data_IF_202581578883
#
_entry.id   IF_202581578883
#
_cell.length_a   1.000
_cell.length_b   1.000
_cell.length_c   1.000
_cell.angle_alpha   90.00
_cell.angle_beta   90.00
_cell.angle_gamma   90.00
#
_symmetry.space_group_name_H-M   'P 1'
#
loop_
_entity.id
_entity.type
_entity.pdbx_description
1 polymer ?
#
# COMPACT_ATOMS: atom_id res chain seq x y z
N UNK A 1 -2.29 -12.38 -3.66
CA UNK A 1 -3.90 -11.89 -3.93
C UNK A 1 -4.74 -11.72 -4.86
N UNK A 2 -5.70 -11.84 -5.75
CA UNK A 2 -6.23 -11.25 -6.15
C UNK A 2 -7.65 -11.19 -5.28
N UNK A 3 -8.33 -9.65 -5.48
CA UNK A 3 -9.51 -9.55 -4.82
C UNK A 3 -10.01 -9.05 -5.73
N UNK A 4 -11.73 -9.37 -6.11
CA UNK A 4 -12.57 -8.72 -7.17
C UNK A 4 -11.85 -7.91 -8.54
N UNK A 5 -10.94 -9.16 -8.95
CA UNK A 5 -10.17 -8.59 -10.11
C UNK A 5 -9.27 -7.84 -9.95
N UNK A 6 -8.62 -7.32 -8.68
CA UNK A 6 -7.45 -6.32 -8.35
C UNK A 6 -6.36 -7.24 -8.05
N UNK A 7 -5.31 -7.06 -8.78
CA UNK A 7 -3.80 -7.52 -7.56
C UNK A 7 -3.56 -6.76 -6.60
N UNK A 8 -3.54 -7.60 -5.01
CA UNK A 8 -3.46 -6.98 -3.96
C UNK A 8 -1.81 -7.38 -3.78
N UNK A 9 -1.17 -6.19 -3.30
CA UNK A 9 0.39 -6.23 -2.54
C UNK A 9 0.16 -5.94 -1.06
N UNK A 10 1.46 -6.55 -0.24
CA UNK A 10 1.15 -6.33 1.21
C UNK A 10 1.92 -4.87 1.01
N UNK A 11 1.59 -3.58 1.34
CA UNK A 11 2.06 -2.22 1.33
C UNK A 11 3.47 -2.58 2.17
N UNK A 12 3.69 -3.13 3.06
CA UNK A 12 5.09 -2.80 3.60
C UNK A 12 6.04 -3.26 2.86
N UNK A 13 6.09 -4.33 2.11
CA UNK A 13 7.00 -5.01 1.04
C UNK A 13 7.19 -3.88 0.22
N UNK A 14 6.58 -2.78 -0.35
CA UNK A 14 6.47 -1.99 -1.39
C UNK A 14 7.44 -0.81 -0.40
N UNK A 15 6.80 -0.39 0.57
CA UNK A 15 7.93 0.84 1.08
C UNK A 15 9.02 0.59 1.71
N UNK A 16 9.14 -1.14 2.19
CA UNK A 16 10.60 -1.31 2.96
C UNK A 16 11.66 -1.68 1.59
N UNK A 17 11.24 -1.56 -0.09
CA UNK A 17 11.86 -1.81 -0.96
C UNK A 17 12.15 -0.01 -1.26
N UNK A 18 11.34 0.88 -0.89
CA UNK A 18 11.79 2.05 -1.62
C UNK A 18 12.28 3.15 -0.05
N UNK A 19 13.19 1.66 0.93
CA UNK A 19 13.63 2.24 2.04
C UNK A 19 12.89 3.50 2.91
N UNK A 20 11.68 3.01 2.62
CA UNK A 20 10.57 3.79 3.90
C UNK A 20 10.35 3.04 4.63
N UNK A 21 9.87 4.17 5.79
CA UNK A 21 8.80 3.32 7.14
C UNK A 21 7.80 2.93 6.83
N UNK A 22 7.56 2.54 7.64
CA UNK A 22 5.62 1.70 7.90
C UNK A 22 5.15 2.43 9.46
N UNK A 23 4.26 2.99 9.50
CA UNK A 23 3.58 2.70 10.92
C UNK A 23 2.32 2.43 11.06
N UNK A 24 2.02 1.90 12.12
CA UNK A 24 0.39 0.99 12.21
C UNK A 24 -0.09 1.29 13.60
N UNK A 25 -1.33 2.02 13.32
CA UNK A 25 -1.92 2.32 14.16
C UNK A 25 -3.04 1.95 14.66
N UNK A 26 -3.07 0.60 15.70
CA UNK A 26 -4.27 0.09 15.81
C UNK A 26 -5.62 0.65 16.09
N UNK A 27 -5.27 1.24 17.50
CA UNK A 27 -6.60 1.67 17.70
C UNK A 27 -7.76 2.93 16.76
N UNK A 28 -7.32 3.25 15.65
CA UNK A 28 -7.79 3.84 14.82
C UNK A 28 -7.93 3.11 13.63
N UNK A 29 -7.29 1.82 13.44
CA UNK A 29 -7.09 1.06 11.83
C UNK A 29 -5.97 1.90 10.94
N UNK A 30 -5.22 2.61 11.40
CA UNK A 30 -4.98 3.98 10.58
C UNK A 30 -3.34 3.40 10.16
N UNK A 31 -2.67 3.48 9.35
CA UNK A 31 -1.71 3.08 8.56
C UNK A 31 -1.09 3.94 7.97
N UNK A 32 0.15 5.03 8.66
CA UNK A 32 1.49 5.83 7.55
C UNK A 32 2.36 5.22 6.94
N UNK A 33 2.39 5.40 6.11
CA UNK A 33 3.46 5.41 5.33
C UNK A 33 4.54 6.26 4.78
N UNK A 34 5.86 6.28 5.12
CA UNK A 34 7.05 7.45 4.54
C UNK A 34 7.76 6.82 3.38
N UNK A 35 7.93 6.81 2.20
CA UNK A 35 8.81 6.55 1.27
C UNK A 35 9.58 7.91 0.45
N UNK A 36 10.46 7.90 -0.18
CA UNK A 36 11.22 8.79 -0.46
C UNK A 36 10.49 10.40 -0.35
N UNK A 37 10.75 10.85 0.48
CA UNK A 37 9.73 12.01 1.22
C UNK A 37 8.51 12.27 0.49
N UNK A 38 7.68 11.35 0.15
CA UNK A 38 6.01 10.99 0.00
C UNK A 38 5.59 10.07 1.72
N UNK A 39 4.12 11.05 1.95
CA UNK A 39 4.02 10.71 3.05
C UNK A 39 2.15 10.06 2.47
N UNK A 40 1.75 8.80 3.18
CA UNK A 40 0.86 8.25 2.63
C UNK A 40 -0.16 7.77 3.97
N UNK A 41 -0.79 8.36 4.29
CA UNK A 41 -2.05 7.63 5.37
C UNK A 41 -3.09 7.13 4.62
N UNK A 42 -3.44 5.72 5.50
CA UNK A 42 -4.64 4.93 5.17
C UNK A 42 -5.12 4.75 5.97
N UNK A 43 -6.46 4.32 5.75
CA UNK A 43 -7.38 3.84 7.03
C UNK A 43 -7.88 2.61 6.84
N UNK A 44 -7.67 1.01 7.24
CA UNK A 44 -8.24 -0.17 6.63
C UNK A 44 -9.73 -0.13 6.47
N UNK A 45 -10.28 -0.76 5.99
CA UNK A 45 -11.61 -0.67 5.16
C UNK A 45 -12.17 0.55 4.42
N UNK A 46 -11.79 1.18 4.43
CA UNK A 46 -11.92 3.02 3.76
C UNK A 46 -11.04 2.90 2.31
N UNK A 47 -12.18 3.27 1.60
CA UNK A 47 -11.83 3.84 0.33
C UNK A 47 -10.59 5.22 0.66
N UNK A 48 -10.88 5.91 1.50
CA UNK A 48 -10.07 7.29 1.55
C UNK A 48 -8.68 7.33 1.92
N UNK A 49 -7.66 7.81 1.24
CA UNK A 49 -6.80 7.67 1.98
C UNK A 49 -5.78 9.41 1.42
N UNK A 50 -4.73 9.15 2.13
CA UNK A 50 -3.73 10.90 2.14
C UNK A 50 -2.61 10.50 1.91
N UNK A 51 -2.75 11.33 0.46
CA UNK A 51 -1.44 11.46 -0.25
C UNK A 51 -0.54 12.57 -0.19
N UNK A 52 0.65 12.60 0.72
CA UNK A 52 0.84 14.35 0.93
C UNK A 52 0.06 15.49 1.50
N UNK A 53 -0.70 15.03 2.09
CA UNK A 53 -1.79 15.73 2.67
C UNK A 53 -3.02 15.79 1.75
N UNK A 54 -3.18 15.34 0.56
CA UNK A 54 -4.37 15.33 -0.16
C UNK A 54 -5.41 13.75 -0.19
N UNK A 55 -6.29 14.49 -0.68
CA UNK A 55 -6.84 13.22 -0.29
C UNK A 55 -7.23 12.19 -1.76
N UNK A 56 -7.31 11.04 -1.29
CA UNK A 56 -7.36 10.33 -3.16
C UNK A 56 -8.46 9.13 -2.30
N UNK A 57 -9.07 8.60 -3.42
CA UNK A 57 -10.21 7.67 -3.46
C UNK A 57 -9.39 6.16 -4.20
N UNK A 58 -9.33 5.30 -3.32
CA UNK A 58 -8.88 3.89 -3.99
C UNK A 58 -9.96 2.70 -4.41
N UNK A 59 -10.13 2.12 -5.57
CA UNK A 59 -11.15 1.60 -6.08
C UNK A 59 -11.60 1.00 -4.90
N UNK A 60 -10.56 0.17 -3.98
CA UNK A 60 -10.50 -1.45 -3.03
C UNK A 60 -10.01 -0.95 -1.94
N UNK A 61 -10.49 -0.86 -1.12
CA UNK A 61 -10.22 -0.47 0.47
C UNK A 61 -8.69 -1.19 1.20
N UNK A 62 -7.63 -0.98 1.88
CA UNK A 62 -6.78 -1.62 1.99
C UNK A 62 -7.14 -2.82 2.83
N UNK A 63 -7.07 -3.75 3.27
CA UNK A 63 -7.62 -4.75 4.68
C UNK A 63 -6.34 -6.03 4.55
N UNK A 64 -6.51 -6.36 5.96
CA UNK A 64 -5.33 -6.97 6.34
C UNK A 64 -6.25 -8.37 6.82
N UNK A 65 -5.14 -9.39 6.10
CA UNK A 65 -5.28 -10.43 5.82
C UNK A 65 -3.78 -11.30 6.42
N UNK A 66 -4.16 -11.97 7.05
CA UNK A 66 -2.94 -12.68 7.89
C UNK A 66 -1.77 -11.61 8.90
N UNK A 67 -2.27 -10.91 9.33
CA UNK A 67 -1.88 -9.85 10.27
C UNK A 67 -0.87 -9.19 8.82
N UNK A 68 -0.74 -9.32 7.43
CA UNK A 68 -0.64 -7.66 6.73
C UNK A 68 -1.33 -6.82 6.29
N UNK A 69 -0.98 -5.89 5.78
CA UNK A 69 -1.94 -4.79 5.13
C UNK A 69 -1.76 -5.25 3.76
N UNK A 70 -2.57 -5.24 2.75
CA UNK A 70 -2.79 -5.31 1.35
C UNK A 70 -3.21 -4.40 1.11
N UNK A 71 -2.79 -3.73 -0.06
CA UNK A 71 -3.30 -2.97 -0.84
C UNK A 71 -3.49 -2.57 -2.12
N UNK A 72 -4.26 -2.19 -3.24
CA UNK A 72 -4.39 -2.24 -4.60
C UNK A 72 -2.78 -2.33 -4.89
N UNK A 73 -2.77 -2.64 -6.09
CA UNK A 73 -1.05 -2.90 -6.93
C UNK A 73 -1.16 -1.20 -7.74
N UNK A 74 -2.17 -1.10 -8.27
CA UNK A 74 -2.37 0.32 -9.00
C UNK A 74 -2.42 1.72 -7.66
N UNK A 75 -2.68 1.67 -6.65
CA UNK A 75 -2.54 2.54 -6.00
C UNK A 75 -1.19 2.49 -5.37
N UNK A 76 -0.66 1.50 -5.24
CA UNK A 76 0.92 1.63 -4.91
C UNK A 76 1.97 2.04 -5.69
N UNK A 77 1.47 1.52 -6.98
CA UNK A 77 2.26 2.08 -8.69
C UNK A 77 1.87 3.77 -8.77
N UNK A 78 0.95 4.22 -8.77
CA UNK A 78 0.67 5.67 -8.84
C UNK A 78 1.26 6.38 -8.14
N UNK A 79 0.81 6.18 -6.43
CA UNK A 79 1.06 7.14 -5.52
C UNK A 79 2.82 6.76 -4.78
N UNK A 80 3.50 6.00 -4.89
CA UNK A 80 4.51 6.20 -4.56
C UNK A 80 5.23 6.23 -5.67
N UNK A 81 4.68 6.81 -6.65
CA UNK A 81 5.98 6.93 -8.03
C UNK A 81 6.59 5.75 -8.47
N UNK A 82 6.09 4.89 -8.41
CA UNK A 82 7.08 3.22 -8.66
C UNK A 82 6.59 2.19 -9.93
N UNK A 83 7.23 1.51 -10.02
CA UNK A 83 6.40 0.27 -11.50
C UNK A 83 6.83 -0.54 -10.32
N UNK A 84 5.87 -1.12 -9.24
CA UNK A 84 5.61 -1.59 -8.56
C UNK A 84 5.11 -3.12 -9.52
N UNK A 85 6.22 -4.19 -9.59
CA UNK A 85 5.89 -5.83 -9.88
C UNK A 85 5.28 -6.42 -9.23
N UNK A 86 4.07 -7.41 -8.72
CA UNK A 86 3.89 -8.65 -7.49
C UNK A 86 4.43 -9.85 -8.38
N UNK A 87 4.83 -10.17 -8.04
CA UNK A 87 5.36 -11.79 -8.39
C UNK A 87 4.40 -12.62 -7.31
N UNK A 88 3.44 -13.11 -7.42
CA UNK A 88 2.65 -13.65 -6.95
C UNK A 88 3.40 -15.32 -6.36
N UNK A 89 4.27 -15.53 -6.70
CA UNK A 89 4.93 -16.58 -6.80
C UNK A 89 5.54 -16.82 -5.26
N UNK A 90 6.65 -16.34 -5.18
CA UNK A 90 7.06 -15.62 -4.31
C UNK A 90 6.50 -14.61 -3.18
N UNK A 91 5.46 -14.42 -3.36
CA UNK A 91 5.12 -12.93 -2.53
C UNK A 91 5.68 -11.99 -2.23
N UNK A 92 6.60 -11.30 -3.62
CA UNK A 92 7.61 -10.32 -3.68
C UNK A 92 6.56 -9.30 -4.52
N UNK A 93 7.40 -7.70 -3.67
CA UNK A 93 6.77 -6.72 -4.78
C UNK A 93 8.26 -6.62 -5.33
N UNK A 94 8.20 -6.91 -6.86
CA UNK A 94 9.64 -6.45 -7.60
C UNK A 94 9.64 -4.88 -7.94
N UNK A 95 10.13 -4.30 -7.52
CA UNK A 95 10.27 -2.56 -7.85
C UNK A 95 11.05 -2.32 -9.01
N UNK A 96 10.95 -1.95 -10.32
CA UNK A 96 11.50 -1.62 -11.20
C UNK A 96 11.98 -0.04 -11.72
N UNK A 97 13.24 0.10 -11.52
CA UNK A 97 13.82 1.39 -11.32
C UNK A 97 13.89 1.65 -12.83
#
# INVERSE_FOLDING_TARGET
>A
MIISSRSMVPIRAVVEALDGTVSWEGSSQKITLTAQGNTVVMWIDKNEILVNGNRYYIDVAPTIVNGRTYVPLRFAAENLNTKVYWINSTREAVIIY
#
